data_IF_342873633967
#
_entry.id   IF_342873633967
#
_cell.length_a   1.000
_cell.length_b   1.000
_cell.length_c   1.000
_cell.angle_alpha   90.00
_cell.angle_beta   90.00
_cell.angle_gamma   90.00
#
_symmetry.space_group_name_H-M   'P 1'
#
loop_
_entity.id
_entity.type
_entity.pdbx_description
1 polymer ?
#
# COMPACT_ATOMS: atom_id res chain seq x y z
N UNK A 1 7.14 -10.99 9.10
CA UNK A 1 7.18 -10.61 8.04
C UNK A 1 7.73 -9.38 7.56
N UNK A 2 9.40 -9.28 7.09
CA UNK A 2 10.12 -8.55 6.91
C UNK A 2 10.48 -7.79 5.06
N UNK A 3 9.94 -6.81 4.84
CA UNK A 3 10.18 -6.61 3.85
C UNK A 3 11.08 -4.87 3.84
N UNK A 4 12.11 -5.36 3.27
CA UNK A 4 13.33 -4.22 2.93
C UNK A 4 13.71 -3.68 1.12
N UNK A 5 13.95 -2.78 1.24
CA UNK A 5 13.97 -1.96 -0.18
C UNK A 5 14.64 -0.66 0.18
N UNK A 6 15.47 -0.27 -0.84
CA UNK A 6 16.12 0.50 -1.55
C UNK A 6 15.54 1.31 -2.21
N UNK A 7 15.56 3.17 -1.57
CA UNK A 7 15.17 4.00 -2.74
C UNK A 7 16.65 5.11 -2.93
N UNK A 8 15.90 5.76 -4.16
CA UNK A 8 17.41 6.52 -3.78
C UNK A 8 17.66 8.25 -2.87
N UNK A 9 16.58 7.70 -1.83
CA UNK A 9 16.81 8.81 -0.73
C UNK A 9 16.93 7.83 0.63
N UNK A 10 16.28 6.78 0.33
CA UNK A 10 16.52 5.85 1.66
C UNK A 10 16.53 4.60 2.04
N UNK A 11 16.96 3.54 2.79
CA UNK A 11 16.94 2.13 2.92
C UNK A 11 15.77 2.28 3.85
N UNK A 12 15.07 1.24 3.19
CA UNK A 12 13.36 0.80 4.13
C UNK A 12 13.41 -0.59 4.54
N UNK A 13 13.17 -0.46 5.76
CA UNK A 13 12.49 -1.85 6.45
C UNK A 13 11.21 -1.70 6.79
N UNK A 14 10.20 -2.67 6.65
CA UNK A 14 8.86 -2.59 6.93
C UNK A 14 8.70 -4.19 7.83
N UNK A 15 7.62 -4.11 8.77
CA UNK A 15 7.80 -5.24 9.77
C UNK A 15 6.67 -5.50 9.88
N UNK A 16 5.71 -6.44 9.56
CA UNK A 16 4.26 -6.79 9.68
C UNK A 16 4.15 -8.06 10.15
N UNK A 17 3.56 -8.17 11.29
CA UNK A 17 3.36 -9.66 12.36
C UNK A 17 1.93 -9.95 11.90
N UNK A 18 1.78 -10.90 10.96
CA UNK A 18 0.61 -11.77 10.30
C UNK A 18 0.23 -13.02 11.57
N UNK A 19 -0.94 -12.69 12.27
CA UNK A 19 -1.30 -13.42 12.95
C UNK A 19 -2.16 -14.83 12.55
N UNK A 20 -2.66 -15.13 11.62
CA UNK A 20 -3.33 -16.08 10.90
C UNK A 20 -3.02 -15.51 9.17
N UNK A 21 -2.07 -16.38 8.38
CA UNK A 21 -2.02 -15.90 7.24
C UNK A 21 -2.72 -17.19 6.30
N UNK A 22 -3.94 -16.71 5.85
CA UNK A 22 -4.60 -17.83 4.94
C UNK A 22 -3.80 -18.04 3.79
N UNK A 23 -3.53 -18.79 3.89
CA UNK A 23 -2.88 -19.03 1.76
C UNK A 23 -3.51 -19.36 0.54
N UNK A 24 -4.92 -19.51 0.83
CA UNK A 24 -5.97 -19.50 0.10
C UNK A 24 -6.46 -18.05 -0.25
N UNK A 25 -6.57 -17.43 0.78
CA UNK A 25 -7.69 -16.30 0.49
C UNK A 25 -6.45 -15.14 0.32
N UNK A 26 -5.47 -14.92 1.68
CA UNK A 26 -4.47 -13.97 1.21
C UNK A 26 -3.73 -13.80 0.18
N UNK A 27 -3.45 -12.98 -0.59
CA UNK A 27 -2.73 -12.97 -1.77
C UNK A 27 -1.49 -12.56 -1.72
N UNK A 28 -0.54 -13.39 -1.49
CA UNK A 28 0.79 -13.54 -1.70
C UNK A 28 1.42 -13.52 -2.84
N UNK A 29 2.45 -12.86 -3.15
CA UNK A 29 3.60 -13.22 -4.28
C UNK A 29 3.97 -14.14 -4.59
N UNK A 30 3.79 -14.99 -5.76
CA UNK A 30 3.97 -16.03 -5.97
C UNK A 30 4.76 -17.33 -5.81
N UNK A 31 6.10 -16.57 -5.74
CA UNK A 31 7.55 -16.84 -4.89
C UNK A 31 7.45 -17.04 -3.37
N UNK A 32 6.95 -16.69 -2.73
CA UNK A 32 6.59 -15.96 -1.12
C UNK A 32 5.81 -17.47 -1.43
N UNK A 33 4.76 -17.54 -1.74
CA UNK A 33 4.02 -18.82 -1.78
C UNK A 33 4.42 -20.03 -1.64
N UNK A 34 5.44 -20.30 -2.80
CA UNK A 34 5.71 -21.24 -2.86
C UNK A 34 7.03 -21.41 -1.86
N UNK A 35 7.87 -20.56 -1.74
CA UNK A 35 9.13 -20.74 -0.86
C UNK A 35 8.28 -21.22 0.74
N UNK A 36 7.25 -20.75 1.20
CA UNK A 36 6.30 -21.06 2.49
C UNK A 36 5.96 -22.41 2.52
N UNK A 37 5.37 -23.00 0.74
CA UNK A 37 4.87 -24.44 0.86
C UNK A 37 6.06 -25.45 1.56
N UNK A 38 5.08 -26.10 2.36
CA UNK A 38 5.82 -27.15 3.53
C UNK A 38 6.66 -26.77 4.41
N UNK A 39 6.96 -25.40 4.79
CA UNK A 39 7.26 -24.95 5.89
C UNK A 39 6.56 -25.21 7.35
N UNK A 40 7.45 -25.26 7.91
CA UNK A 40 6.86 -25.40 9.75
C UNK A 40 7.22 -24.64 10.64
N UNK A 41 6.73 -24.58 11.96
CA UNK A 41 7.06 -23.59 12.99
C UNK A 41 8.87 -23.81 13.21
N UNK A 42 9.07 -22.35 12.67
CA UNK A 42 10.20 -22.06 13.33
C UNK A 42 11.60 -22.18 12.16
N UNK A 43 10.89 -22.17 11.22
CA UNK A 43 11.71 -22.24 9.71
C UNK A 43 11.67 -20.98 8.69
N UNK A 44 12.63 -20.37 8.72
CA UNK A 44 12.57 -18.72 8.03
C UNK A 44 13.07 -19.22 6.46
N UNK A 45 12.18 -18.00 5.74
CA UNK A 45 12.52 -17.86 4.41
C UNK A 45 12.64 -16.63 3.92
N UNK A 46 13.35 -16.19 2.96
CA UNK A 46 13.85 -15.37 2.18
C UNK A 46 13.47 -15.30 0.88
N UNK A 47 12.40 -14.90 0.22
CA UNK A 47 12.71 -14.58 -1.36
C UNK A 47 13.08 -13.42 -1.91
N UNK A 48 13.89 -13.12 -3.35
CA UNK A 48 13.65 -12.10 -3.79
C UNK A 48 12.39 -11.67 -3.84
N UNK A 49 11.74 -10.37 -4.33
CA UNK A 49 10.41 -9.81 -4.90
C UNK A 49 11.14 -8.98 -5.53
N UNK A 50 10.80 -8.99 -6.83
CA UNK A 50 11.07 -8.06 -7.95
C UNK A 50 9.81 -7.54 -8.43
N UNK A 51 10.15 -6.20 -8.79
CA UNK A 51 9.46 -4.91 -8.73
C UNK A 51 7.52 -5.55 -9.60
N UNK A 52 7.97 -6.32 -10.60
CA UNK A 52 7.16 -6.58 -11.69
C UNK A 52 5.78 -7.46 -11.11
N UNK A 53 6.09 -8.26 -10.08
CA UNK A 53 5.79 -9.04 -9.02
C UNK A 53 4.75 -8.76 -8.26
N UNK A 54 4.92 -7.85 -7.78
CA UNK A 54 3.83 -7.13 -6.21
C UNK A 54 3.80 -6.39 -6.61
N UNK A 55 4.34 -4.75 -7.11
CA UNK A 55 4.19 -3.88 -7.42
C UNK A 55 3.03 -2.98 -8.64
N UNK A 56 2.38 -2.78 -9.08
CA UNK A 56 2.67 -2.36 -10.86
C UNK A 56 3.27 -1.16 -11.20
N UNK A 57 3.74 -0.74 -12.28
CA UNK A 57 4.59 0.05 -12.28
C UNK A 57 3.90 1.18 -12.40
N UNK A 58 5.03 2.19 -11.88
CA UNK A 58 4.17 3.30 -12.01
C UNK A 58 3.64 4.07 -13.08
N UNK A 59 2.79 4.21 -13.20
CA UNK A 59 1.84 4.93 -14.08
C UNK A 59 1.28 6.44 -13.82
N UNK A 60 1.55 7.36 -15.05
CA UNK A 60 0.74 8.37 -14.92
C UNK A 60 -0.44 8.23 -15.16
N UNK A 61 -1.39 7.74 -15.02
CA UNK A 61 -2.40 7.29 -14.84
C UNK A 61 -3.16 7.63 -13.66
N UNK A 62 -2.19 7.38 -13.06
CA UNK A 62 -2.69 7.04 -11.49
C UNK A 62 -2.32 8.74 -10.78
N UNK A 63 -1.73 9.54 -11.31
CA UNK A 63 -1.12 10.93 -10.94
C UNK A 63 -2.62 11.57 -11.47
N UNK A 64 -3.35 12.45 -10.12
CA UNK A 64 -4.15 13.59 -10.39
C UNK A 64 -3.88 14.74 -9.59
N UNK A 65 -3.89 15.64 -10.51
CA UNK A 65 -4.35 17.25 -9.83
C UNK A 65 -5.42 17.47 -9.62
N UNK A 66 -5.21 17.99 -7.51
CA UNK A 66 -6.43 19.13 -7.17
C UNK A 66 -6.75 19.76 -6.77
N UNK A 67 -7.42 20.87 -6.92
CA UNK A 67 -7.55 21.89 -6.35
C UNK A 67 -7.69 22.15 -4.77
N UNK A 68 -7.44 22.74 -4.12
CA UNK A 68 -7.04 22.29 -2.63
C UNK A 68 -8.52 22.51 -2.22
N UNK A 69 -9.34 23.25 -2.62
CA UNK A 69 -11.05 23.26 -2.07
C UNK A 69 -11.20 21.30 -2.54
N UNK A 70 -11.05 20.84 -3.29
CA UNK A 70 -11.26 19.41 -3.49
C UNK A 70 -10.98 18.60 -2.21
N UNK A 71 -9.95 19.05 -1.30
CA UNK A 71 -9.55 18.29 -0.08
C UNK A 71 -10.33 18.32 0.97
N UNK A 72 -11.21 17.30 1.21
CA UNK A 72 -12.16 17.72 2.31
C UNK A 72 -11.02 18.11 4.05
N UNK A 73 -11.04 18.99 4.22
CA UNK A 73 -10.32 18.99 5.51
C UNK A 73 -10.83 18.20 6.95
N UNK A 74 -12.49 18.13 6.68
CA UNK A 74 -13.46 18.01 7.76
C UNK A 74 -13.52 16.15 7.29
N UNK A 75 -12.94 15.40 6.84
CA UNK A 75 -13.04 14.24 6.77
C UNK A 75 -12.97 13.30 7.63
N UNK A 76 -12.08 13.46 8.87
CA UNK A 76 -12.04 13.14 10.25
C UNK A 76 -13.27 13.84 10.97
N UNK A 77 -13.91 13.21 11.99
CA UNK A 77 -14.75 13.57 13.18
C UNK A 77 -14.23 14.63 14.00
N UNK A 78 -14.13 15.81 14.21
CA UNK A 78 -13.08 16.61 15.10
C UNK A 78 -11.89 16.91 15.10
N UNK A 79 -11.43 16.14 13.97
CA UNK A 79 -9.87 16.90 13.17
C UNK A 79 -10.34 17.62 12.03
N UNK A 80 -9.47 18.30 11.87
CA UNK A 80 -9.20 19.10 10.47
C UNK A 80 -7.90 18.67 10.27
N UNK A 81 -7.96 18.11 8.62
CA UNK A 81 -6.53 17.40 8.08
C UNK A 81 -6.10 18.04 6.83
N UNK A 82 -5.15 18.47 6.15
CA UNK A 82 -3.77 19.74 5.44
C UNK A 82 -3.63 18.11 5.02
N UNK A 83 -3.33 18.43 3.35
CA UNK A 83 -2.53 17.81 2.92
C UNK A 83 -1.40 17.90 3.13
N UNK A 84 -0.54 17.07 3.19
CA UNK A 84 0.99 17.02 3.55
C UNK A 84 1.52 16.28 2.43
N UNK A 85 2.57 16.36 1.99
CA UNK A 85 3.72 15.93 1.36
C UNK A 85 4.07 14.55 1.63
N UNK A 86 4.05 13.68 1.66
CA UNK A 86 4.17 11.85 1.97
C UNK A 86 3.70 11.02 2.56
N UNK A 87 2.19 11.61 3.08
CA UNK A 87 1.64 11.18 3.55
C UNK A 87 0.10 10.19 2.43
N UNK A 88 0.34 9.18 2.95
CA UNK A 88 -0.58 8.14 2.79
C UNK A 88 -2.06 8.47 2.93
N UNK A 89 -3.09 8.53 2.27
CA UNK A 89 -4.58 8.64 2.96
C UNK A 89 -5.49 7.35 2.24
N UNK A 90 -6.06 6.56 3.60
CA UNK A 90 -7.01 5.69 3.02
C UNK A 90 -7.85 5.31 1.73
N UNK A 91 -7.36 4.61 1.25
CA UNK A 91 -7.82 4.56 0.11
C UNK A 91 -9.45 3.42 0.22
N UNK A 92 -10.11 3.80 1.24
CA UNK A 92 -11.83 3.31 1.96
C UNK A 92 -12.44 3.47 0.60
N UNK A 93 -13.88 3.01 0.85
CA UNK A 93 -14.93 3.03 -0.42
C UNK A 93 -14.98 4.45 -0.22
N UNK A 94 -14.82 5.50 0.65
CA UNK A 94 -14.74 6.97 0.53
C UNK A 94 -13.93 7.59 0.11
N UNK A 95 -12.94 7.34 -0.82
CA UNK A 95 -12.01 8.38 -1.59
C UNK A 95 -12.71 9.52 -2.00
N UNK A 96 -14.16 9.45 -3.17
CA UNK A 96 -14.58 10.07 -2.96
C UNK A 96 -15.55 10.86 -1.75
N UNK A 97 -14.99 11.23 -0.60
CA UNK A 97 -15.75 11.36 0.20
C UNK A 97 -14.24 12.46 1.02
N UNK A 98 -13.43 11.93 0.76
CA UNK A 98 -11.80 12.83 1.02
C UNK A 98 -11.52 13.96 0.02
N UNK A 99 -11.85 13.21 -1.41
CA UNK A 99 -11.43 13.84 -2.32
C UNK A 99 -12.96 14.18 -3.25
N UNK A 100 -13.68 15.75 -2.76
CA UNK A 100 -14.89 16.07 -3.63
C UNK A 100 -14.38 16.19 -5.03
N UNK A 101 -15.44 14.93 -5.69
CA UNK A 101 -15.96 14.86 -6.78
C UNK A 101 -14.44 14.75 -7.59
N UNK A 102 -13.01 14.25 -7.55
CA UNK A 102 -11.96 14.80 -8.62
C UNK A 102 -11.98 13.47 -8.88
N UNK A 103 -12.98 12.85 -9.53
CA UNK A 103 -12.96 11.44 -9.70
C UNK A 103 -13.83 11.18 -10.87
N UNK A 104 -14.65 12.47 -11.27
CA UNK A 104 -15.13 12.08 -12.73
C UNK A 104 -14.55 12.00 -13.69
N UNK A 105 -14.48 10.78 -14.36
CA UNK A 105 -13.45 9.96 -15.43
C UNK A 105 -13.35 11.23 -16.21
N UNK A 106 -12.76 11.81 -17.24
CA UNK A 106 -12.67 12.05 -18.99
C UNK A 106 -12.44 10.64 -19.45
#
# INVERSE_FOLDING_TARGET
MNLSWQSQFASHVDCYFAEKVNFWRDFLPQALQEALMDKTVGDEVKVPLPHDDIILPHSSHNIFTLQRSQFNRNFLHGRMLDPRLGRFYPKIKNFCKMFREALKKN
#
